data_IF_356382836189
#
_entry.id   IF_356382836189
#
_cell.length_a   1.000
_cell.length_b   1.000
_cell.length_c   1.000
_cell.angle_alpha   90.00
_cell.angle_beta   90.00
_cell.angle_gamma   90.00
#
_symmetry.space_group_name_H-M   'P 1'
#
loop_
_entity.id
_entity.type
_entity.pdbx_description
1 polymer ?
#
# COMPACT_ATOMS: atom_id res chain seq x y z
N UNK A 1 -20.53 48.73 2.51
CA UNK A 1 -20.10 46.82 2.84
C UNK A 1 -20.42 46.28 1.47
N UNK A 2 -19.33 45.71 1.46
CA UNK A 2 -18.94 45.03 -0.26
C UNK A 2 -18.48 43.39 0.51
N UNK A 3 -19.37 42.36 -0.15
CA UNK A 3 -18.85 41.12 0.40
C UNK A 3 -17.44 40.63 0.13
N UNK A 4 -17.13 39.97 1.10
CA UNK A 4 -16.12 38.98 0.80
C UNK A 4 -16.38 37.24 0.08
N UNK A 5 -16.03 37.24 -0.82
CA UNK A 5 -16.72 36.44 -1.99
C UNK A 5 -16.10 34.84 -1.07
N UNK A 6 -16.89 34.03 -1.47
CA UNK A 6 -17.56 32.92 -0.36
C UNK A 6 -17.00 31.70 -1.45
N UNK A 7 -16.03 31.81 -2.74
CA UNK A 7 -15.84 30.60 -3.23
C UNK A 7 -14.09 30.42 -3.39
N UNK A 8 -13.60 30.62 -2.42
CA UNK A 8 -12.36 30.87 -2.08
C UNK A 8 -11.89 29.21 -1.36
N UNK A 9 -12.91 29.20 -0.28
CA UNK A 9 -13.03 27.75 0.55
C UNK A 9 -12.97 26.39 0.06
N UNK A 10 -13.76 26.47 -1.32
CA UNK A 10 -14.16 24.96 -2.03
C UNK A 10 -13.03 24.86 -3.10
N UNK A 11 -12.17 25.51 -3.01
CA UNK A 11 -10.76 24.89 -4.37
C UNK A 11 -9.64 24.40 -3.34
N UNK A 12 -9.79 25.02 -2.06
CA UNK A 12 -8.34 24.27 -0.84
C UNK A 12 -8.72 22.99 -0.88
N UNK A 13 -10.38 23.04 -0.45
CA UNK A 13 -10.51 21.26 -0.23
C UNK A 13 -9.79 20.07 -0.91
N UNK A 14 -10.26 20.59 -2.64
CA UNK A 14 -10.33 19.63 -3.70
C UNK A 14 -8.40 19.74 -3.46
N UNK A 15 -7.55 20.72 -3.65
CA UNK A 15 -6.28 20.34 -3.42
C UNK A 15 -5.84 19.53 -2.63
N UNK A 16 -6.55 19.89 -1.64
CA UNK A 16 -6.14 19.05 -0.18
C UNK A 16 -5.94 17.47 -0.43
N UNK A 17 -7.18 17.05 -1.52
CA UNK A 17 -7.37 15.56 -0.84
C UNK A 17 -6.60 15.07 -2.29
N UNK A 18 -6.13 15.74 -3.30
CA UNK A 18 -5.58 15.52 -4.21
C UNK A 18 -3.89 15.27 -3.86
N UNK A 19 -3.56 15.84 -2.79
CA UNK A 19 -2.26 15.37 -2.48
C UNK A 19 -1.26 14.70 -1.38
N UNK A 20 -2.55 13.68 -1.22
CA UNK A 20 -2.33 12.48 0.38
C UNK A 20 -2.33 10.91 -0.78
N UNK A 21 -3.15 10.93 -1.91
CA UNK A 21 -3.32 10.11 -3.06
C UNK A 21 -2.24 9.71 -3.60
N UNK A 22 -0.95 8.75 -3.81
CA UNK A 22 -0.45 8.34 -3.97
C UNK A 22 -0.58 8.21 -6.02
N UNK A 23 -0.40 9.01 -6.84
CA UNK A 23 -0.77 8.95 -8.40
C UNK A 23 -0.81 7.51 -8.55
N UNK A 24 0.22 6.51 -8.06
CA UNK A 24 0.22 5.44 -8.89
C UNK A 24 -0.65 4.58 -7.94
N UNK A 25 -1.04 4.70 -6.66
CA UNK A 25 -2.12 4.04 -6.43
C UNK A 25 -3.05 4.99 -5.39
N UNK A 26 -4.32 5.31 -6.43
CA UNK A 26 -5.35 6.09 -5.96
C UNK A 26 -6.14 5.65 -4.31
N UNK A 27 -6.58 4.39 -4.31
CA UNK A 27 -6.61 3.93 -2.99
C UNK A 27 -5.86 3.51 -1.77
N UNK A 28 -4.54 4.32 -1.86
CA UNK A 28 -3.60 3.76 -1.08
C UNK A 28 -3.14 5.14 -0.25
N UNK A 29 -4.31 5.81 0.63
CA UNK A 29 -4.11 7.48 1.09
C UNK A 29 -3.04 6.64 2.02
N UNK A 30 -1.67 7.75 2.19
CA UNK A 30 -1.14 8.22 3.28
C UNK A 30 -1.57 8.71 4.26
N UNK A 31 -2.03 8.38 5.59
CA UNK A 31 -2.50 9.39 6.42
C UNK A 31 -1.40 9.68 7.88
N UNK A 32 -0.53 10.74 8.10
CA UNK A 32 0.12 10.97 8.73
C UNK A 32 -0.51 11.85 9.62
N UNK A 33 -0.15 12.39 11.31
CA UNK A 33 0.71 12.28 12.03
C UNK A 33 0.28 11.68 13.22
N UNK A 34 0.54 10.77 13.91
CA UNK A 34 0.05 10.23 15.56
C UNK A 34 -1.49 9.40 15.46
N UNK A 35 -1.73 8.20 16.22
CA UNK A 35 -1.22 7.76 17.17
C UNK A 35 -1.64 6.63 16.52
N UNK A 36 0.03 5.62 16.74
CA UNK A 36 0.38 4.01 16.96
C UNK A 36 -0.50 3.57 17.92
N UNK A 37 -1.01 2.36 17.65
CA UNK A 37 -1.89 1.57 18.99
C UNK A 37 -1.83 2.31 20.62
N UNK A 38 -2.10 3.20 21.34
CA UNK A 38 -1.99 3.18 22.61
C UNK A 38 -2.72 2.33 23.51
N UNK A 39 -3.46 1.18 22.95
CA UNK A 39 -3.91 0.33 23.93
C UNK A 39 -4.83 -0.77 22.73
N UNK A 40 -4.39 -1.88 22.80
CA UNK A 40 -5.02 -3.04 21.35
C UNK A 40 -6.40 -3.25 22.41
N UNK A 41 -6.74 -3.03 23.75
CA UNK A 41 -7.74 -3.98 24.09
C UNK A 41 -9.14 -3.71 24.04
N UNK A 42 -9.23 -1.95 23.62
CA UNK A 42 -10.28 -1.27 23.41
C UNK A 42 -10.71 -1.31 21.57
N UNK A 43 -9.64 -1.48 21.09
CA UNK A 43 -9.72 -1.18 19.51
C UNK A 43 -9.82 -2.00 18.84
N UNK A 44 -10.32 -3.33 19.26
CA UNK A 44 -10.21 -4.79 17.92
C UNK A 44 -11.40 -4.17 17.19
N UNK A 45 -12.06 -3.98 17.19
CA UNK A 45 -13.52 -3.55 16.22
C UNK A 45 -13.42 -2.66 15.21
N UNK A 46 -11.93 -1.84 15.82
CA UNK A 46 -11.63 -0.34 14.90
C UNK A 46 -10.03 -0.21 14.64
N UNK A 47 -9.64 -1.58 13.89
CA UNK A 47 -8.36 -1.73 13.58
C UNK A 47 -8.63 -1.40 12.14
N UNK A 48 -7.37 -0.50 11.57
CA UNK A 48 -7.22 -0.02 9.79
C UNK A 48 -6.06 -0.07 9.64
N UNK A 49 -5.90 -0.71 8.75
CA UNK A 49 -4.93 -0.68 7.82
C UNK A 49 -4.31 0.34 6.85
N UNK A 50 -3.41 1.20 6.89
CA UNK A 50 -2.93 2.04 6.46
C UNK A 50 -1.75 2.11 5.41
N UNK A 51 -1.44 2.62 3.91
CA UNK A 51 0.27 2.30 3.74
C UNK A 51 0.58 3.37 4.37
N UNK A 52 1.99 3.05 4.67
CA UNK A 52 3.13 3.52 4.65
C UNK A 52 3.82 4.05 3.63
N UNK A 53 3.99 5.17 2.91
CA UNK A 53 5.54 4.77 1.72
C UNK A 53 6.58 4.89 1.85
N UNK A 54 6.74 5.50 2.88
CA UNK A 54 8.37 5.83 3.22
C UNK A 54 8.80 4.18 3.62
N UNK A 55 8.05 3.21 4.61
CA UNK A 55 8.72 2.02 4.61
C UNK A 55 8.06 1.01 4.23
N UNK A 56 6.95 1.18 3.40
CA UNK A 56 6.76 0.39 2.32
C UNK A 56 5.51 -0.56 3.15
N UNK A 57 5.09 -0.22 4.33
CA UNK A 57 4.37 -0.89 4.86
C UNK A 57 2.86 -0.61 5.13
N UNK A 58 2.17 -2.05 5.49
CA UNK A 58 0.81 -1.29 5.93
C UNK A 58 0.54 -1.66 7.69
N UNK A 59 0.57 -0.49 7.68
CA UNK A 59 0.43 -0.72 9.61
C UNK A 59 -0.94 -0.11 10.08
N UNK A 60 -1.48 -1.29 11.82
CA UNK A 60 -2.52 -0.96 11.83
C UNK A 60 -2.74 0.54 12.21
N UNK A 61 -4.12 1.21 12.46
CA UNK A 61 -4.65 2.30 13.45
C UNK A 61 -6.10 2.04 14.05
N UNK A 62 -5.54 2.51 15.24
CA UNK A 62 -7.12 2.40 16.02
C UNK A 62 -8.15 3.71 15.35
N UNK A 63 -8.63 3.46 14.19
CA UNK A 63 -9.70 4.00 13.65
C UNK A 63 -11.11 3.86 13.25
N UNK A 64 -12.01 4.14 12.78
CA UNK A 64 -13.38 3.59 12.89
C UNK A 64 -13.45 4.06 11.47
N UNK A 65 -12.92 5.29 10.74
CA UNK A 65 -13.14 5.54 9.36
C UNK A 65 -12.30 5.28 8.36
N UNK A 66 -11.67 5.01 6.61
CA UNK A 66 -10.77 5.03 5.80
C UNK A 66 -10.19 3.69 6.19
N UNK A 67 -8.94 3.69 5.45
CA UNK A 67 -8.17 2.47 4.84
C UNK A 67 -8.37 1.28 5.04
N UNK A 68 -7.85 0.60 5.24
CA UNK A 68 -8.63 -1.08 4.59
C UNK A 68 -9.11 -1.80 5.92
N UNK A 69 -10.01 -2.80 5.87
CA UNK A 69 -10.29 -3.61 7.18
C UNK A 69 -9.16 -4.83 7.13
N UNK A 70 -8.59 -5.67 6.30
CA UNK A 70 -7.60 -6.33 6.83
C UNK A 70 -6.20 -5.89 5.56
N UNK A 71 -5.09 -6.37 6.75
CA UNK A 71 -3.82 -5.90 6.43
C UNK A 71 -3.46 -6.85 5.20
N UNK A 72 -4.14 -7.84 4.98
CA UNK A 72 -3.79 -8.79 3.21
C UNK A 72 -3.99 -7.37 2.27
N UNK A 73 -5.31 -7.20 2.56
CA UNK A 73 -6.35 -6.13 1.46
C UNK A 73 -5.69 -5.15 1.12
N UNK A 74 -4.39 -4.27 2.04
CA UNK A 74 -4.02 -3.37 1.99
C UNK A 74 -2.71 -3.57 1.32
N UNK A 75 -1.60 -4.58 1.76
CA UNK A 75 -0.64 -4.93 1.17
C UNK A 75 -0.99 -5.49 -0.08
N UNK A 76 -1.63 -6.25 -0.74
CA UNK A 76 -1.87 -6.55 -1.78
C UNK A 76 -2.52 -5.45 -2.58
N UNK A 77 -2.83 -4.33 -2.01
CA UNK A 77 -3.54 -3.35 -3.55
C UNK A 77 -2.80 -2.25 -3.01
N UNK A 78 -1.59 -2.14 -2.21
CA UNK A 78 -0.72 -1.03 -1.52
C UNK A 78 0.64 -1.44 -2.33
N UNK A 79 0.85 -2.68 -2.20
CA UNK A 79 2.36 -3.42 -2.61
C UNK A 79 3.42 -3.23 -1.62
N UNK A 80 3.13 -3.39 -0.53
CA UNK A 80 3.84 -3.32 0.92
C UNK A 80 4.67 -4.45 0.33
N UNK A 81 6.28 -4.10 1.07
CA UNK A 81 7.45 -5.19 1.21
C UNK A 81 6.54 -6.69 1.80
N UNK A 82 5.62 -6.95 2.10
CA UNK A 82 4.88 -8.18 2.22
C UNK A 82 4.55 -9.17 1.51
N UNK A 83 4.17 -8.19 0.32
CA UNK A 83 3.65 -8.99 -0.95
C UNK A 83 4.86 -9.77 -1.23
N UNK A 84 6.10 -9.31 -1.42
CA UNK A 84 7.51 -10.13 -1.59
C UNK A 84 7.58 -11.42 -1.26
N UNK A 85 7.12 -11.42 -0.06
CA UNK A 85 7.46 -13.15 0.80
C UNK A 85 5.84 -13.71 0.40
N UNK A 86 4.55 -13.10 0.41
CA UNK A 86 3.68 -13.37 0.11
C UNK A 86 3.60 -14.84 -1.17
N UNK A 87 2.39 -15.57 -0.90
CA UNK A 87 2.01 -16.48 -1.97
C UNK A 87 1.66 -15.61 -3.22
N UNK A 88 2.59 -15.99 -4.38
CA UNK A 88 2.18 -14.85 -5.84
C UNK A 88 0.65 -15.33 -5.78
N UNK A 89 0.08 -13.93 -6.21
CA UNK A 89 -1.89 -14.45 -6.73
C UNK A 89 -1.26 -14.72 -8.46
N UNK A 90 -1.97 -16.23 -8.58
CA UNK A 90 -2.19 -16.64 -9.52
C UNK A 90 -3.30 -16.78 -9.69
N UNK A 91 -3.80 -16.45 -10.99
CA UNK A 91 -5.19 -16.82 -11.61
C UNK A 91 -5.70 -17.24 -12.77
N UNK A 92 -6.68 -17.91 -13.38
CA UNK A 92 -6.91 -17.99 -14.29
C UNK A 92 -7.52 -16.81 -14.67
N UNK A 93 -7.57 -16.97 -15.91
CA UNK A 93 -7.40 -15.19 -16.89
C UNK A 93 -8.88 -15.74 -17.93
N UNK A 94 -9.91 -14.73 -17.40
CA UNK A 94 -10.94 -14.61 -18.90
C UNK A 94 -10.88 -13.72 -19.85
N UNK A 95 -9.77 -13.06 -19.70
CA UNK A 95 -8.86 -12.14 -20.93
C UNK A 95 -7.69 -12.56 -21.03
N UNK A 96 -7.01 -11.69 -22.19
CA UNK A 96 -5.41 -11.89 -22.15
C UNK A 96 -4.77 -11.58 -20.78
N UNK A 97 -3.57 -12.10 -20.50
CA UNK A 97 -3.03 -11.36 -19.19
C UNK A 97 -2.05 -10.82 -19.20
N UNK A 98 -1.65 -9.57 -18.37
CA UNK A 98 -0.60 -8.83 -18.30
C UNK A 98 1.07 -9.88 -18.35
N UNK A 99 1.97 -8.61 -18.58
CA UNK A 99 3.39 -8.78 -18.26
C UNK A 99 2.97 -8.53 -17.18
N UNK A 100 3.97 -9.38 -16.78
CA UNK A 100 4.09 -8.70 -14.90
C UNK A 100 5.50 -8.73 -14.15
N UNK A 101 6.18 -8.09 -13.38
CA UNK A 101 7.68 -8.58 -12.87
C UNK A 101 6.71 -8.85 -11.46
N UNK A 102 7.43 -10.39 -10.99
CA UNK A 102 7.43 -10.94 -9.34
C UNK A 102 8.79 -10.92 -9.11
N UNK A 103 8.99 -10.92 -7.59
CA UNK A 103 9.52 -11.43 -6.91
C UNK A 103 9.85 -12.61 -6.53
N UNK A 104 11.00 -13.08 -6.68
CA UNK A 104 11.24 -14.60 -6.49
C UNK A 104 12.07 -14.25 -4.85
N UNK A 105 11.92 -14.96 -4.11
CA UNK A 105 12.78 -14.39 -2.62
C UNK A 105 13.85 -15.50 -2.45
N UNK A 106 13.78 -16.46 -3.42
CA UNK A 106 14.96 -17.78 -3.42
C UNK A 106 16.01 -17.55 -4.32
N UNK A 107 15.77 -16.43 -5.28
CA UNK A 107 16.73 -16.10 -6.02
C UNK A 107 16.96 -14.91 -5.60
N UNK A 108 15.74 -13.76 -5.36
CA UNK A 108 16.28 -12.66 -4.75
C UNK A 108 16.44 -11.69 -6.03
N UNK A 109 15.25 -11.97 -6.39
CA UNK A 109 15.43 -11.36 -7.94
C UNK A 109 14.12 -10.83 -8.68
N UNK A 110 13.43 -9.62 -9.62
CA UNK A 110 12.23 -9.70 -10.08
C UNK A 110 12.60 -9.94 -11.63
N UNK A 111 11.80 -11.13 -11.55
CA UNK A 111 11.66 -12.41 -12.69
C UNK A 111 10.34 -11.80 -13.42
N UNK A 112 10.28 -11.61 -15.05
CA UNK A 112 8.95 -11.79 -15.68
C UNK A 112 8.22 -12.71 -15.61
N UNK A 113 6.76 -12.66 -16.13
CA UNK A 113 6.22 -13.66 -16.15
C UNK A 113 4.27 -13.28 -16.84
N UNK A 114 3.45 -13.51 -16.75
CA UNK A 114 2.26 -13.49 -16.75
C UNK A 114 1.43 -13.40 -15.68
N UNK A 115 0.23 -12.39 -15.76
CA UNK A 115 -0.81 -12.71 -14.61
C UNK A 115 -2.25 -12.21 -14.82
N UNK A 116 -3.69 -12.67 -14.39
CA UNK A 116 -4.47 -11.85 -14.58
C UNK A 116 -4.82 -10.64 -13.80
N UNK A 117 -3.49 -10.28 -13.12
CA UNK A 117 -4.08 -9.51 -11.61
C UNK A 117 -2.43 -8.51 -11.58
N UNK A 118 -2.65 -7.62 -11.62
CA UNK A 118 -1.72 -6.50 -11.23
C UNK A 118 -1.78 -5.75 -9.83
N UNK A 119 -1.64 -7.05 -8.41
CA UNK A 119 -1.87 -6.62 -7.43
C UNK A 119 -1.16 -8.03 -6.76
N UNK A 120 -0.37 -7.72 -5.72
CA UNK A 120 0.57 -8.42 -4.90
C UNK A 120 1.72 -8.30 -5.01
N UNK A 121 2.24 -10.23 -5.50
CA UNK A 121 3.33 -9.52 -6.26
C UNK A 121 3.27 -10.13 -7.65
N UNK A 122 2.86 -9.56 -8.39
CA UNK A 122 2.55 -8.81 -9.36
C UNK A 122 2.68 -7.36 -10.09
N UNK A 123 3.66 -6.88 -10.46
CA UNK A 123 4.38 -5.50 -10.26
C UNK A 123 3.94 -5.43 -12.30
N UNK A 124 3.64 -4.41 -12.61
CA UNK A 124 3.61 -3.69 -14.20
C UNK A 124 4.83 -3.57 -14.03
N UNK A 125 5.88 -2.73 -13.37
CA UNK A 125 7.23 -2.54 -13.59
C UNK A 125 8.01 -3.13 -12.91
N UNK A 126 9.79 -3.21 -14.03
CA UNK A 126 10.44 -4.36 -13.21
C UNK A 126 10.94 -3.33 -11.80
N UNK A 127 11.10 -2.21 -12.28
CA UNK A 127 11.87 -1.13 -11.09
C UNK A 127 11.45 -1.11 -9.99
N UNK A 128 9.95 -0.58 -9.91
CA UNK A 128 8.77 -1.18 -8.95
C UNK A 128 8.80 -2.03 -8.28
N UNK A 129 9.05 -3.39 -8.34
CA UNK A 129 9.34 -4.94 -8.14
C UNK A 129 10.53 -4.74 -7.08
N UNK A 130 11.65 -4.05 -7.97
CA UNK A 130 13.20 -4.06 -7.39
C UNK A 130 13.16 -3.29 -6.14
N UNK A 131 12.43 -1.89 -6.43
CA UNK A 131 12.58 -1.00 -5.08
C UNK A 131 11.89 -1.17 -3.55
N UNK A 132 10.39 -2.24 -3.80
CA UNK A 132 9.66 -2.75 -3.22
C UNK A 132 10.02 -4.43 -2.48
N UNK A 133 11.29 -5.12 -3.28
CA UNK A 133 11.42 -6.10 -3.16
C UNK A 133 12.99 -6.37 -2.46
N UNK A 134 13.80 -5.59 -3.36
CA UNK A 134 15.48 -6.11 -2.96
C UNK A 134 15.93 -6.06 -1.57
N UNK A 135 15.36 -4.68 -0.73
CA UNK A 135 16.42 -4.91 0.74
C UNK A 135 15.81 -5.81 1.60
N UNK A 136 14.61 -6.49 1.33
CA UNK A 136 13.64 -7.26 2.31
C UNK A 136 14.53 -8.12 3.40
N UNK A 137 15.93 -8.70 2.69
CA UNK A 137 16.48 -9.24 3.52
C UNK A 137 17.05 -8.83 4.53
N UNK A 138 17.51 -7.73 4.46
CA UNK A 138 18.16 -6.86 5.75
C UNK A 138 17.89 -6.46 6.76
N UNK A 139 16.45 -6.15 6.65
CA UNK A 139 15.13 -5.70 7.89
C UNK A 139 14.37 -7.38 8.56
N UNK A 140 14.76 -9.11 8.05
CA UNK A 140 14.36 -10.05 8.78
C UNK A 140 15.79 -10.10 9.57
N UNK A 141 17.52 -9.47 9.48
CA UNK A 141 18.12 -9.78 10.69
C UNK A 141 18.49 -8.73 12.00
N UNK A 142 17.36 -7.34 11.48
CA UNK A 142 17.84 -6.81 12.96
C UNK A 142 16.89 -6.86 13.78
N UNK A 143 15.67 -7.81 13.70
CA UNK A 143 14.87 -8.23 14.66
C UNK A 143 15.57 -9.45 15.33
N UNK A 144 16.31 -10.04 15.51
CA UNK A 144 17.38 -11.19 16.67
C UNK A 144 18.24 -10.87 17.43
N UNK A 145 18.46 -9.83 17.77
CA UNK A 145 19.03 -9.04 18.82
C UNK A 145 18.67 -8.64 19.86
#
# INVERSE_FOLDING_TARGET
MNGCNLTIFMACAVVCYARLADPKYPRCFSRPRQRFLVNPKSCYQNIRYFFHRETRQCVPYCINTGGFKFQTSCDFTCRSVNVCRARRPKSTCNFAPYIVFFYDPTIGRCLPDTSCTRKGNNFLRREECEETCKNINEESNSGQR
#
